data_IF_396939657789
#
_entry.id   IF_396939657789
#
_cell.length_a   1.000
_cell.length_b   1.000
_cell.length_c   1.000
_cell.angle_alpha   90.00
_cell.angle_beta   90.00
_cell.angle_gamma   90.00
#
_symmetry.space_group_name_H-M   'P 1'
#
loop_
_entity.id
_entity.type
_entity.pdbx_description
1 polymer ?
#
# COMPACT_ATOMS: atom_id res chain seq x y z
N UNK A 1 7.80 -3.26 2.59
CA UNK A 1 8.73 -2.19 3.40
C UNK A 1 8.94 -3.27 4.99
N UNK A 2 8.07 -3.94 4.61
CA UNK A 2 8.42 -5.07 6.17
C UNK A 2 7.99 -4.26 7.31
N UNK A 3 7.02 -3.09 7.18
CA UNK A 3 6.92 -2.49 8.40
C UNK A 3 5.62 -2.40 8.98
N UNK A 4 5.52 -2.14 10.28
CA UNK A 4 3.85 -2.37 10.98
C UNK A 4 3.11 -1.44 10.17
N UNK A 5 1.55 -1.56 9.91
CA UNK A 5 1.02 -2.86 10.86
C UNK A 5 0.97 -4.31 9.73
N UNK A 6 2.02 -4.87 8.86
CA UNK A 6 2.68 -5.52 8.14
C UNK A 6 3.94 -6.81 8.31
N UNK A 7 4.13 -6.35 9.63
CA UNK A 7 5.66 -6.56 9.95
C UNK A 7 5.28 -7.89 11.02
N UNK A 8 5.10 -9.48 10.05
CA UNK A 8 5.13 -10.08 10.69
C UNK A 8 6.45 -10.84 10.95
N UNK A 9 7.92 -10.47 10.53
CA UNK A 9 9.00 -11.04 10.87
C UNK A 9 9.88 -10.75 11.89
N UNK A 10 9.30 -9.17 12.03
CA UNK A 10 9.68 -8.01 13.59
C UNK A 10 9.68 -8.21 14.48
N UNK A 11 7.88 -9.01 14.63
CA UNK A 11 7.25 -9.28 15.64
C UNK A 11 8.68 -10.36 16.65
N UNK A 12 8.50 -11.35 15.89
CA UNK A 12 9.66 -12.39 16.75
C UNK A 12 10.83 -11.26 17.10
N UNK A 13 11.71 -10.46 16.76
CA UNK A 13 12.52 -9.44 16.96
C UNK A 13 12.33 -8.71 18.26
N UNK A 14 10.95 -8.51 18.37
CA UNK A 14 10.81 -7.53 19.71
C UNK A 14 10.85 -8.20 20.91
N UNK A 15 10.48 -9.99 20.95
CA UNK A 15 10.77 -10.87 21.79
C UNK A 15 12.13 -11.19 22.27
N UNK A 16 13.06 -11.83 21.20
CA UNK A 16 14.28 -12.56 20.97
C UNK A 16 15.05 -11.55 20.03
N UNK A 17 15.05 -10.69 19.49
CA UNK A 17 15.63 -9.83 18.81
C UNK A 17 15.33 -10.54 16.81
N UNK A 18 14.82 -12.08 16.83
CA UNK A 18 14.42 -12.84 15.80
C UNK A 18 16.03 -12.53 15.31
N UNK A 19 16.24 -12.68 14.09
CA UNK A 19 17.18 -13.04 12.69
C UNK A 19 18.77 -12.18 12.92
N UNK A 20 18.45 -10.44 14.10
CA UNK A 20 19.62 -9.87 14.74
C UNK A 20 19.78 -10.80 15.71
N UNK A 21 19.77 -11.82 16.13
CA UNK A 21 20.05 -11.72 17.89
C UNK A 21 21.58 -11.99 17.29
N UNK A 22 22.01 -12.93 16.26
CA UNK A 22 23.76 -13.11 16.13
C UNK A 22 24.92 -12.18 16.10
N UNK A 23 24.02 -10.69 15.62
CA UNK A 23 24.83 -9.90 14.41
C UNK A 23 24.91 -8.85 16.07
N UNK A 24 25.50 -8.12 16.04
CA UNK A 24 26.41 -6.79 17.16
C UNK A 24 27.32 -6.16 16.47
N UNK A 25 27.30 -4.94 17.09
CA UNK A 25 27.65 -3.46 16.57
C UNK A 25 27.90 -3.55 14.66
N UNK A 26 28.92 -2.89 13.73
CA UNK A 26 29.00 -2.26 12.61
C UNK A 26 27.99 -3.28 11.76
N UNK A 27 27.75 -4.72 11.96
CA UNK A 27 27.13 -5.65 10.70
C UNK A 27 25.07 -5.30 11.38
N UNK A 28 25.28 -5.28 12.23
CA UNK A 28 23.91 -4.87 13.52
C UNK A 28 23.00 -3.22 12.52
N UNK A 29 24.22 -2.43 12.26
CA UNK A 29 23.78 -1.22 11.91
C UNK A 29 23.80 -1.05 10.14
N UNK A 30 24.43 -2.14 9.42
CA UNK A 30 24.15 -2.42 8.32
C UNK A 30 22.90 -2.89 7.78
N UNK A 31 22.39 -3.71 8.62
CA UNK A 31 21.28 -4.24 8.72
C UNK A 31 20.27 -3.04 8.46
N UNK A 32 20.23 -2.49 9.75
CA UNK A 32 19.27 -1.51 9.62
C UNK A 32 19.62 -0.49 8.98
N UNK A 33 20.80 0.21 8.02
CA UNK A 33 21.14 0.87 7.02
C UNK A 33 20.02 0.50 5.68
N UNK A 34 20.31 -1.02 5.67
CA UNK A 34 20.11 -1.57 4.22
C UNK A 34 18.25 -1.73 4.36
N UNK A 35 17.65 -1.65 5.97
CA UNK A 35 16.29 -1.52 5.77
C UNK A 35 15.84 0.20 5.54
N UNK A 36 16.02 0.97 6.01
CA UNK A 36 15.71 2.14 5.86
C UNK A 36 16.02 3.13 4.15
N UNK A 37 17.23 2.40 3.79
CA UNK A 37 17.25 2.28 2.37
C UNK A 37 16.41 1.92 1.29
N UNK A 38 15.82 0.53 1.91
CA UNK A 38 14.64 -0.14 1.31
C UNK A 38 13.18 1.20 1.09
N UNK A 39 13.09 1.47 2.47
CA UNK A 39 12.09 2.33 2.33
C UNK A 39 11.78 3.41 1.33
N UNK A 40 13.23 4.53 1.69
CA UNK A 40 13.22 5.05 0.60
C UNK A 40 13.66 5.07 -1.14
N UNK A 41 13.74 3.80 -1.57
CA UNK A 41 14.13 3.01 -2.27
C UNK A 41 12.46 2.90 -2.71
N UNK A 42 11.35 2.25 -2.18
CA UNK A 42 9.84 2.03 -1.97
C UNK A 42 9.34 3.46 -2.35
N UNK A 43 9.71 4.26 -1.40
CA UNK A 43 8.60 5.22 -1.90
C UNK A 43 8.98 6.07 -2.90
N UNK A 44 10.38 6.21 -3.57
CA UNK A 44 11.11 6.95 -4.13
C UNK A 44 10.15 5.95 -5.62
N UNK A 45 10.06 5.01 -5.55
CA UNK A 45 9.57 3.97 -6.91
C UNK A 45 8.25 4.29 -6.75
N UNK A 46 7.11 4.56 -5.62
CA UNK A 46 5.53 5.22 -5.20
C UNK A 46 5.52 6.70 -5.74
N UNK A 47 6.41 7.31 -5.31
CA UNK A 47 6.08 8.81 -5.64
C UNK A 47 6.40 8.90 -7.49
N UNK A 48 7.45 7.99 -8.04
CA UNK A 48 7.68 7.77 -9.65
C UNK A 48 6.48 7.17 -10.61
N UNK A 49 5.69 6.38 -9.77
CA UNK A 49 4.83 5.49 -10.64
C UNK A 49 3.31 6.05 -10.47
N UNK A 50 3.05 6.96 -8.83
CA UNK A 50 1.70 7.31 -8.66
C UNK A 50 1.45 8.55 -8.77
N UNK A 51 2.56 9.51 -8.63
CA UNK A 51 2.29 11.12 -8.39
C UNK A 51 3.32 11.75 -9.01
N UNK A 52 3.67 11.09 -10.09
CA UNK A 52 3.91 11.42 -11.66
C UNK A 52 5.60 12.21 -11.67
N UNK A 53 6.08 11.89 -10.33
CA UNK A 53 7.66 11.83 -9.91
C UNK A 53 8.06 13.30 -9.71
N UNK A 54 9.14 13.93 -10.79
CA UNK A 54 9.58 15.48 -10.94
C UNK A 54 8.32 16.55 -10.72
N UNK A 55 7.44 15.91 -11.64
CA UNK A 55 6.18 16.83 -12.00
C UNK A 55 5.70 17.91 -11.04
N UNK A 56 5.87 18.78 -11.26
CA UNK A 56 4.77 19.96 -10.50
C UNK A 56 3.38 19.57 -10.31
N UNK A 57 2.62 19.40 -9.01
CA UNK A 57 1.01 19.05 -8.89
C UNK A 57 0.23 19.68 -9.66
N UNK A 58 0.34 21.96 -9.72
CA UNK A 58 -0.34 22.20 -10.56
C UNK A 58 0.95 22.89 -11.70
N UNK A 59 0.34 23.65 -12.55
CA UNK A 59 1.35 24.32 -13.66
C UNK A 59 1.70 25.60 -12.63
N UNK A 60 0.80 26.50 -12.41
CA UNK A 60 1.32 27.64 -11.38
C UNK A 60 2.51 27.27 -10.55
N UNK A 61 2.79 26.41 -10.30
CA UNK A 61 4.08 25.91 -9.38
C UNK A 61 5.04 25.74 -10.10
N UNK A 62 5.21 25.35 -11.45
CA UNK A 62 6.58 25.17 -12.46
C UNK A 62 7.84 26.07 -12.08
N UNK A 63 7.47 27.28 -11.37
CA UNK A 63 8.54 28.44 -10.70
C UNK A 63 9.78 27.38 -10.20
N UNK A 64 9.21 26.47 -9.47
CA UNK A 64 10.17 25.52 -8.36
C UNK A 64 10.90 24.73 -9.12
N UNK A 65 11.88 24.73 -8.76
CA UNK A 65 13.05 23.33 -9.92
C UNK A 65 12.44 22.67 -9.46
N UNK A 66 12.25 21.66 -10.47
CA UNK A 66 11.69 19.94 -10.56
C UNK A 66 11.87 18.70 -9.85
N UNK A 67 13.49 19.23 -9.21
CA UNK A 67 14.35 18.34 -8.30
C UNK A 67 13.32 18.30 -6.77
N UNK A 68 13.14 19.63 -6.42
CA UNK A 68 12.40 19.64 -4.95
C UNK A 68 10.97 19.70 -4.79
N UNK A 69 10.29 19.27 -6.11
CA UNK A 69 9.13 18.54 -5.94
C UNK A 69 9.09 17.27 -5.72
N UNK A 70 10.31 16.26 -6.13
CA UNK A 70 10.59 15.09 -5.81
C UNK A 70 10.81 14.81 -4.52
N UNK A 71 11.82 15.56 -4.27
CA UNK A 71 12.32 15.71 -2.65
C UNK A 71 10.86 16.01 -1.80
N UNK A 72 10.11 17.06 -2.20
CA UNK A 72 8.98 17.12 -1.15
C UNK A 72 7.98 16.35 -1.20
N UNK A 73 7.92 14.98 -2.11
CA UNK A 73 6.79 14.43 -2.16
C UNK A 73 7.68 13.01 -1.90
N UNK A 74 8.87 12.91 -2.01
CA UNK A 74 9.82 11.92 -1.13
C UNK A 74 9.66 11.86 0.15
N UNK A 75 9.84 12.72 0.83
CA UNK A 75 9.21 13.39 2.66
C UNK A 75 7.84 13.05 2.91
N UNK A 76 7.25 13.79 1.83
CA UNK A 76 5.45 13.43 2.60
C UNK A 76 5.19 11.82 2.18
N UNK A 77 5.78 11.15 1.51
CA UNK A 77 5.64 9.72 1.57
C UNK A 77 6.31 9.07 2.67
N UNK A 78 7.68 9.36 2.75
CA UNK A 78 8.35 8.38 4.04
C UNK A 78 7.30 9.18 5.81
N UNK A 79 6.81 10.32 5.75
CA UNK A 79 6.19 10.95 6.45
C UNK A 79 4.96 9.97 6.87
N UNK A 80 4.39 10.16 5.34
CA UNK A 80 3.03 9.12 5.58
C UNK A 80 2.93 7.33 6.42
N UNK A 81 4.59 7.16 6.08
CA UNK A 81 4.87 5.76 6.17
C UNK A 81 4.72 5.84 7.65
N UNK A 82 5.64 6.79 7.78
CA UNK A 82 5.87 6.75 9.72
C UNK A 82 4.27 7.26 10.44
N UNK A 83 3.60 7.99 9.69
CA UNK A 83 2.31 8.00 10.49
C UNK A 83 1.22 7.26 10.40
N UNK A 84 0.80 6.03 9.53
CA UNK A 84 0.84 4.96 9.72
C UNK A 84 1.47 3.87 10.54
N UNK A 85 2.51 3.73 10.44
CA UNK A 85 3.01 3.09 11.86
C UNK A 85 2.98 3.29 13.02
N UNK A 86 2.49 4.92 13.71
CA UNK A 86 2.32 4.93 14.65
C UNK A 86 0.73 4.64 14.64
N UNK A 87 -0.14 4.78 14.04
CA UNK A 87 -1.78 4.97 14.07
C UNK A 87 -1.87 3.45 14.09
N UNK A 88 -1.63 2.83 13.22
CA UNK A 88 -2.47 1.10 12.56
C UNK A 88 -1.60 0.30 13.49
N UNK A 89 -2.39 -0.50 14.59
CA UNK A 89 -2.24 -1.43 14.87
C UNK A 89 -1.64 -3.11 13.99
N UNK A 90 -0.94 -3.40 14.60
CA UNK A 90 -0.11 -4.81 13.81
C UNK A 90 -1.38 -5.75 13.92
N UNK A 91 -1.46 -6.37 12.25
CA UNK A 91 -2.09 -7.30 11.69
C UNK A 91 -1.75 -8.50 12.56
N UNK A 92 -2.62 -10.12 12.74
CA UNK A 92 -1.88 -10.81 12.49
C UNK A 92 -1.78 -11.65 11.64
N UNK A 93 -0.89 -12.93 11.28
CA UNK A 93 -0.94 -13.39 10.33
C UNK A 93 -2.41 -14.23 9.85
N UNK A 94 -3.47 -14.50 10.28
CA UNK A 94 -4.26 -15.12 10.28
C UNK A 94 -5.46 -13.81 9.40
N UNK A 95 -5.22 -12.52 9.85
CA UNK A 95 -6.00 -11.53 9.47
C UNK A 95 -4.90 -11.17 8.11
N UNK A 96 -3.70 -11.15 8.05
CA UNK A 96 -3.17 -10.53 6.32
C UNK A 96 -3.32 -11.75 5.56
N UNK A 97 -3.64 -12.79 5.69
CA UNK A 97 -3.62 -14.02 5.13
C UNK A 97 -4.68 -13.97 4.42
N UNK A 98 -6.07 -13.60 5.34
CA UNK A 98 -7.33 -13.35 4.64
C UNK A 98 -7.53 -11.94 4.05
N UNK A 99 -6.90 -11.00 3.84
CA UNK A 99 -6.84 -9.76 3.62
C UNK A 99 -6.25 -10.06 2.53
N UNK A 100 -5.43 -10.45 2.16
CA UNK A 100 -4.89 -11.05 0.76
C UNK A 100 -4.99 -11.44 -0.05
N UNK A 101 -5.56 -13.13 0.52
CA UNK A 101 -6.41 -13.79 -0.53
C UNK A 101 -8.19 -13.40 -1.00
N UNK A 102 -8.68 -13.08 0.18
CA UNK A 102 -10.03 -12.55 0.17
C UNK A 102 -10.24 -11.25 -0.04
N UNK A 103 -9.55 -9.98 -0.50
CA UNK A 103 -9.80 -9.27 -0.83
C UNK A 103 -8.37 -8.27 -1.95
N UNK A 104 -7.64 -8.32 -1.17
CA UNK A 104 -6.48 -7.80 -2.41
C UNK A 104 -6.25 -8.93 -3.71
N UNK A 105 -6.45 -10.18 -3.69
CA UNK A 105 -6.21 -10.17 -5.15
C UNK A 105 -7.29 -10.20 -5.88
N UNK A 106 -8.42 -10.51 -5.48
CA UNK A 106 -9.44 -10.31 -6.03
C UNK A 106 -9.70 -8.67 -6.70
N UNK A 107 -9.30 -7.67 -5.67
CA UNK A 107 -9.24 -6.21 -6.03
C UNK A 107 -8.23 -6.08 -7.33
N UNK A 108 -6.72 -6.88 -7.31
CA UNK A 108 -6.09 -6.63 -8.29
C UNK A 108 -6.22 -7.10 -9.28
N UNK A 109 -7.09 -8.66 -9.91
CA UNK A 109 -7.46 -8.89 -10.86
C UNK A 109 -8.79 -8.01 -11.69
N UNK A 110 -9.86 -7.16 -10.61
CA UNK A 110 -10.57 -6.57 -11.08
C UNK A 110 -9.76 -4.86 -11.75
N UNK A 111 -8.97 -5.00 -10.99
CA UNK A 111 -7.82 -3.63 -11.78
C UNK A 111 -6.99 -4.17 -12.74
N UNK A 112 -6.94 -5.20 -12.84
CA UNK A 112 -5.93 -5.36 -14.21
C UNK A 112 -6.85 -5.67 -15.44
N UNK A 113 -8.40 -6.28 -15.24
CA UNK A 113 -9.85 -6.24 -16.09
C UNK A 113 -9.98 -4.62 -16.53
N UNK A 114 -9.58 -3.93 -15.31
CA UNK A 114 -9.70 -2.36 -15.76
C UNK A 114 -8.90 -1.55 -16.65
N UNK A 115 -7.65 -2.08 -16.45
CA UNK A 115 -7.00 -1.44 -17.37
C UNK A 115 -6.89 -2.35 -18.91
N UNK A 116 -6.82 -3.31 -18.91
CA UNK A 116 -7.35 -3.90 -20.46
C UNK A 116 -8.60 -3.56 -20.74
N UNK A 117 -9.78 -3.23 -20.30
CA UNK A 117 -10.94 -2.64 -20.77
C UNK A 117 -10.21 -0.99 -21.11
N UNK A 118 -10.14 -0.03 -20.36
CA UNK A 118 -9.63 1.55 -20.62
C UNK A 118 -8.70 1.01 -21.93
N UNK A 119 -7.24 0.11 -21.92
CA UNK A 119 -6.50 0.03 -23.41
C UNK A 119 -7.27 -0.51 -24.84
N UNK A 120 -8.12 -1.15 -24.23
CA UNK A 120 -9.14 -1.77 -25.66
C UNK A 120 -10.41 -0.38 -26.21
N UNK A 121 -10.57 0.31 -25.14
CA UNK A 121 -11.41 1.51 -25.31
C UNK A 121 -11.36 2.73 -25.89
N UNK A 122 -9.81 3.34 -25.85
CA UNK A 122 -9.27 4.31 -26.05
C UNK A 122 -9.66 4.50 -27.59
N UNK A 123 -9.99 5.54 -28.38
CA UNK A 123 -9.98 5.53 -29.85
C UNK A 123 -11.00 5.11 -30.54
N UNK A 124 -11.92 4.60 -30.03
CA UNK A 124 -13.37 4.07 -30.65
C UNK A 124 -14.85 5.43 -30.98
N UNK A 125 -15.20 5.70 -30.33
CA UNK A 125 -15.69 7.29 -30.73
C UNK A 125 -15.50 8.11 -29.38
N UNK A 126 -16.22 9.85 -29.99
CA UNK A 126 -16.26 10.59 -28.50
C UNK A 126 -17.20 10.23 -27.14
N UNK A 127 -18.12 9.22 -27.60
CA UNK A 127 -18.84 8.96 -26.56
C UNK A 127 -18.74 7.75 -25.46
N UNK A 128 -17.51 7.33 -26.31
CA UNK A 128 -17.11 5.63 -25.68
C UNK A 128 -15.77 6.45 -24.68
N UNK A 129 -15.12 7.48 -25.00
CA UNK A 129 -14.43 7.85 -24.58
C UNK A 129 -14.83 9.00 -23.01
N UNK A 130 -15.82 9.50 -23.29
CA UNK A 130 -16.63 10.28 -21.91
C UNK A 130 -17.42 8.79 -20.92
N UNK A 131 -17.77 7.67 -21.78
CA UNK A 131 -18.59 7.15 -20.70
C UNK A 131 -17.34 5.92 -20.46
N UNK A 132 -16.42 5.68 -20.72
CA UNK A 132 -14.77 4.76 -19.98
C UNK A 132 -14.75 5.31 -18.52
N UNK A 133 -14.90 6.52 -18.14
CA UNK A 133 -14.50 7.29 -16.79
C UNK A 133 -15.55 6.75 -15.69
N UNK A 134 -16.66 6.67 -15.49
CA UNK A 134 -18.17 6.87 -14.93
C UNK A 134 -18.03 4.56 -15.08
N UNK A 135 -17.98 4.06 -16.07
CA UNK A 135 -17.47 2.24 -15.83
C UNK A 135 -16.64 2.09 -15.80
N UNK A 136 -15.31 2.46 -15.66
CA UNK A 136 -13.79 2.08 -14.48
C UNK A 136 -14.29 1.89 -13.31
N UNK A 137 -14.90 3.67 -12.78
CA UNK A 137 -14.88 3.54 -11.80
C UNK A 137 -16.13 2.91 -11.07
N UNK A 138 -17.42 2.58 -11.91
CA UNK A 138 -18.38 1.52 -11.25
C UNK A 138 -17.13 -0.22 -11.16
N UNK A 139 -16.81 -0.50 -11.86
CA UNK A 139 -15.79 -1.52 -12.63
C UNK A 139 -14.76 -1.46 -10.76
N UNK A 140 -14.32 -0.66 -10.11
CA UNK A 140 -13.12 -0.47 -9.17
C UNK A 140 -14.01 -0.53 -7.80
N UNK A 141 -15.60 0.46 -7.87
CA UNK A 141 -16.03 0.92 -6.86
C UNK A 141 -16.85 0.01 -5.83
N UNK A 142 -17.59 -0.97 -6.86
CA UNK A 142 -18.66 -1.83 -6.79
C UNK A 142 -18.15 -2.77 -5.93
N UNK A 143 -17.33 -3.85 -6.50
CA UNK A 143 -16.62 -4.74 -5.89
C UNK A 143 -15.85 -4.33 -4.71
N UNK A 144 -15.26 -3.46 -4.24
CA UNK A 144 -14.29 -2.81 -3.59
C UNK A 144 -15.57 -2.26 -2.14
N UNK A 145 -17.13 -2.15 -2.43
CA UNK A 145 -17.53 -1.93 -1.20
C UNK A 145 -18.30 -3.23 -0.81
N UNK A 146 -18.70 -4.45 -2.19
CA UNK A 146 -19.38 -5.48 -1.73
C UNK A 146 -18.21 -6.45 -1.04
N UNK A 147 -17.16 -6.87 -1.30
CA UNK A 147 -15.91 -7.37 -0.54
C UNK A 147 -15.49 -6.36 0.67
N UNK A 148 -15.44 -5.41 0.80
CA UNK A 148 -16.01 -4.63 2.22
C UNK A 148 -17.05 -5.03 3.15
N UNK A 149 -18.02 -4.78 3.11
CA UNK A 149 -19.18 -5.76 3.28
C UNK A 149 -18.91 -6.97 3.92
N UNK A 150 -18.56 -7.90 3.22
CA UNK A 150 -18.48 -9.31 3.50
C UNK A 150 -17.40 -9.67 4.60
N UNK A 151 -16.34 -8.50 4.31
CA UNK A 151 -15.64 -8.74 5.05
C UNK A 151 -15.66 -8.57 6.75
N UNK A 152 -16.62 -7.19 6.86
CA UNK A 152 -17.41 -6.90 7.85
C UNK A 152 -18.63 -7.36 8.51
N UNK A 153 -18.68 -8.11 7.73
CA UNK A 153 -19.98 -9.06 8.23
C UNK A 153 -19.48 -10.29 9.07
N UNK A 154 -18.30 -11.04 8.65
CA UNK A 154 -17.80 -12.22 9.33
C UNK A 154 -17.04 -11.87 10.73
N UNK A 155 -17.30 -11.13 10.85
CA UNK A 155 -16.88 -10.32 12.73
C UNK A 155 -18.33 -10.96 13.30
N UNK A 156 -18.76 -12.01 13.44
CA UNK A 156 -19.85 -12.05 14.43
C UNK A 156 -18.77 -11.98 15.83
N UNK A 157 -19.60 -11.46 17.34
CA UNK A 157 -19.53 -11.51 18.04
C UNK A 157 -18.83 -12.93 18.85
N UNK A 158 -17.31 -13.15 19.04
CA UNK A 158 -17.20 -14.71 19.78
C UNK A 158 -17.56 -14.80 20.84
N UNK A 159 -18.48 -15.56 21.13
CA UNK A 159 -18.66 -16.21 22.42
C UNK A 159 -17.64 -17.39 22.85
N UNK A 160 -16.66 -16.58 23.50
CA UNK A 160 -15.62 -17.17 24.59
C UNK A 160 -16.93 -18.51 25.65
N UNK A 161 -16.32 -19.19 25.02
CA UNK A 161 -16.91 -20.63 26.07
C UNK A 161 -15.80 -21.01 26.87
N UNK A 162 -15.39 -20.89 28.24
CA UNK A 162 -14.55 -21.08 29.20
C UNK A 162 -14.63 -22.51 29.53
N UNK A 163 -13.78 -23.38 29.10
CA UNK A 163 -13.78 -25.10 29.64
C UNK A 163 -13.77 -24.82 31.43
N UNK A 164 -15.31 -25.06 31.34
CA UNK A 164 -15.54 -25.29 32.76
C UNK A 164 -14.42 -26.62 33.50
#
# INVERSE_FOLDING_TARGET
SNRSPFDLPEAESELIAGHLTEYSGFKFALFFMAEYFGLTALSGLGVTIFLGGWQAPFAVLEIVPSYLWFMIKLALMIMFFIWIRGTLLRLRIDQLTRLSWKFLVPIALLNLGNAAFWSLSAGHSPAMDLARWPISAAIIIIPFYLLGRRLTAGYGPRTYQYAQ
#
